data_IF_109410865946
#
_entry.id   IF_109410865946
#
_cell.length_a   1.000
_cell.length_b   1.000
_cell.length_c   1.000
_cell.angle_alpha   90.00
_cell.angle_beta   90.00
_cell.angle_gamma   90.00
#
_symmetry.space_group_name_H-M   'P 1'
#
loop_
_entity.id
_entity.type
_entity.pdbx_description
1 polymer ?
#
# COMPACT_ATOMS: atom_id res chain seq x y z
N UNK A 1 38.58 37.64 -42.04
CA UNK A 1 37.32 37.86 -43.17
C UNK A 1 36.80 36.45 -43.31
N UNK A 2 35.41 37.15 -42.54
CA UNK A 2 33.74 36.68 -43.94
C UNK A 2 34.18 36.11 -44.92
N UNK A 3 33.22 35.37 -45.77
CA UNK A 3 32.43 35.16 -46.32
C UNK A 3 32.30 33.73 -46.94
N UNK A 4 31.10 32.12 -46.76
CA UNK A 4 30.67 31.78 -47.50
C UNK A 4 30.84 31.00 -48.85
N UNK A 5 30.17 29.72 -48.42
CA UNK A 5 29.64 29.24 -49.44
C UNK A 5 30.22 27.49 -49.29
N UNK A 6 28.89 26.98 -48.67
CA UNK A 6 27.69 26.24 -48.55
C UNK A 6 27.40 25.28 -49.67
N UNK A 7 26.91 24.25 -48.78
CA UNK A 7 26.27 23.30 -49.74
C UNK A 7 26.43 22.05 -51.23
N UNK A 8 26.68 20.50 -50.64
CA UNK A 8 25.47 20.09 -51.07
C UNK A 8 25.93 18.44 -50.51
N UNK A 9 24.98 18.19 -49.49
CA UNK A 9 24.89 16.48 -49.78
C UNK A 9 24.92 16.05 -47.75
N UNK A 10 23.79 16.18 -47.32
CA UNK A 10 23.65 15.61 -46.25
C UNK A 10 22.77 15.56 -46.00
N UNK A 11 21.36 15.44 -46.46
CA UNK A 11 19.91 15.58 -46.34
C UNK A 11 19.33 13.42 -46.57
N UNK A 12 19.70 12.73 -46.75
CA UNK A 12 19.47 10.83 -47.02
C UNK A 12 19.77 10.62 -45.73
N UNK A 13 20.17 10.58 -44.61
CA UNK A 13 20.60 9.56 -43.91
C UNK A 13 19.73 9.94 -42.09
N UNK A 14 18.48 10.47 -41.87
CA UNK A 14 17.85 11.04 -40.76
C UNK A 14 16.75 10.45 -40.54
N UNK A 15 16.55 9.12 -41.24
CA UNK A 15 14.75 8.78 -41.27
C UNK A 15 14.67 7.16 -41.35
N UNK A 16 15.43 6.52 -40.40
CA UNK A 16 15.16 5.15 -40.21
C UNK A 16 15.78 4.44 -39.18
N UNK A 17 15.99 5.46 -37.93
CA UNK A 17 15.64 4.62 -36.41
C UNK A 17 15.15 5.67 -35.38
N UNK A 18 14.14 5.82 -35.73
CA UNK A 18 13.33 6.61 -34.58
C UNK A 18 11.76 6.12 -34.98
N UNK A 19 11.86 4.94 -34.81
CA UNK A 19 10.25 4.52 -34.75
C UNK A 19 10.21 3.14 -33.85
N UNK A 20 10.75 2.98 -32.89
CA UNK A 20 11.15 1.97 -31.92
C UNK A 20 10.86 2.09 -30.15
N UNK A 21 10.50 3.35 -30.38
CA UNK A 21 10.43 4.03 -28.96
C UNK A 21 8.91 4.50 -28.50
N UNK A 22 8.05 4.12 -29.19
CA UNK A 22 6.40 3.74 -29.08
C UNK A 22 5.42 2.92 -28.69
N UNK A 23 5.83 2.01 -28.13
CA UNK A 23 4.74 1.20 -27.31
C UNK A 23 5.60 0.50 -26.08
N UNK A 24 6.25 1.47 -25.28
CA UNK A 24 5.70 0.42 -23.73
C UNK A 24 4.61 0.17 -23.48
N UNK A 25 4.18 -1.09 -23.23
CA UNK A 25 2.95 -1.10 -22.81
C UNK A 25 2.45 -0.05 -21.55
N UNK A 26 1.62 0.49 -21.41
CA UNK A 26 1.53 1.12 -19.96
C UNK A 26 1.64 0.23 -19.42
N UNK A 27 2.53 -0.67 -18.10
CA UNK A 27 1.63 -1.15 -17.13
C UNK A 27 0.65 -0.89 -16.47
N UNK A 28 -0.62 -1.40 -17.16
CA UNK A 28 -1.82 -1.44 -16.06
C UNK A 28 -1.37 -1.90 -15.06
N UNK A 29 -1.08 -1.27 -13.84
CA UNK A 29 -1.26 -1.58 -12.49
C UNK A 29 -2.81 -2.63 -12.76
N UNK A 30 -2.60 -3.63 -13.06
CA UNK A 30 -3.37 -4.91 -12.46
C UNK A 30 -4.09 -3.97 -11.47
N UNK A 31 -5.21 -3.28 -11.45
CA UNK A 31 -6.43 -3.30 -10.07
C UNK A 31 -6.61 -4.29 -9.20
N UNK A 32 -5.42 -4.13 -8.55
CA UNK A 32 -5.44 -5.21 -7.43
C UNK A 32 -6.93 -5.25 -6.76
N UNK A 33 -6.77 -6.63 -7.12
CA UNK A 33 -8.83 -7.50 -6.75
C UNK A 33 -8.69 -6.16 -5.32
N UNK A 34 -10.00 -5.61 -5.18
CA UNK A 34 -10.22 -4.89 -4.30
C UNK A 34 -10.23 -5.57 -2.80
N UNK A 35 -11.03 -7.27 -3.14
CA UNK A 35 -10.75 -7.84 -2.03
C UNK A 35 -9.48 -8.59 -1.41
N UNK A 36 -8.25 -8.33 -2.19
CA UNK A 36 -7.27 -8.83 -1.97
C UNK A 36 -6.27 -7.57 -1.32
N UNK A 37 -6.64 -6.20 -1.49
CA UNK A 37 -6.42 -4.93 -1.13
C UNK A 37 -7.01 -4.86 -0.24
N UNK A 38 -8.35 -5.50 0.41
CA UNK A 38 -8.91 -5.30 1.88
C UNK A 38 -8.37 -5.84 2.91
N UNK A 39 -8.13 -7.79 2.30
CA UNK A 39 -7.69 -8.31 2.81
C UNK A 39 -5.84 -8.10 3.69
N UNK A 40 -5.00 -7.46 2.62
CA UNK A 40 -4.10 -6.80 2.81
C UNK A 40 -4.35 -5.52 3.83
N UNK A 41 -4.62 -4.58 3.81
CA UNK A 41 -5.32 -3.48 4.67
C UNK A 41 -6.14 -4.01 6.45
N UNK A 42 -6.36 -4.88 5.87
CA UNK A 42 -7.51 -6.04 7.31
C UNK A 42 -5.71 -5.91 8.16
N UNK A 43 -5.21 -7.27 7.26
CA UNK A 43 -3.99 -7.23 8.21
C UNK A 43 -3.23 -6.27 8.95
N UNK A 44 -2.86 -5.49 7.74
CA UNK A 44 -1.94 -4.35 8.82
C UNK A 44 -2.71 -3.38 9.97
N UNK A 45 -3.98 -3.27 9.79
CA UNK A 45 -4.79 -2.66 10.82
C UNK A 45 -4.43 -3.34 12.17
N UNK A 46 -4.73 -4.56 12.22
CA UNK A 46 -4.57 -5.78 13.07
C UNK A 46 -3.88 -5.75 13.91
N UNK A 47 -2.38 -5.95 12.95
CA UNK A 47 -0.92 -5.64 13.53
C UNK A 47 -0.84 -4.57 14.00
N UNK A 48 -0.90 -3.17 13.63
CA UNK A 48 -0.89 -2.12 14.73
C UNK A 48 -2.07 -2.15 15.51
N UNK A 49 -3.61 -2.58 15.95
CA UNK A 49 -4.60 -2.55 16.63
C UNK A 49 -3.60 -4.08 17.95
N UNK A 50 -2.88 -4.67 17.87
CA UNK A 50 -2.52 -6.05 18.68
C UNK A 50 -1.37 -5.05 19.58
N UNK A 51 -0.06 -4.13 18.75
CA UNK A 51 0.61 -3.57 19.43
C UNK A 51 0.56 -2.22 19.98
N UNK A 52 -0.32 -1.30 19.21
CA UNK A 52 -0.34 -0.22 19.89
C UNK A 52 -1.69 0.59 20.54
N UNK A 53 -3.01 -0.78 20.35
CA UNK A 53 -3.90 -0.24 21.25
C UNK A 53 -4.24 -1.64 22.01
N UNK A 54 -3.35 -2.04 22.46
CA UNK A 54 -3.69 -3.19 23.56
C UNK A 54 -4.24 -4.35 23.15
N UNK A 55 -4.95 -4.73 22.15
CA UNK A 55 -5.84 -5.94 21.20
C UNK A 55 -5.63 -7.16 21.72
N UNK A 56 -6.22 -7.83 22.33
CA UNK A 56 -5.74 -8.79 22.48
C UNK A 56 -5.35 -10.10 21.36
N UNK A 57 -3.89 -10.90 21.13
CA UNK A 57 -4.06 -12.00 20.06
C UNK A 57 -5.47 -12.48 19.47
N UNK A 58 -6.12 -13.37 20.69
CA UNK A 58 -7.39 -13.60 20.67
C UNK A 58 -8.54 -13.14 19.49
N UNK A 59 -8.30 -11.80 19.92
CA UNK A 59 -9.27 -10.89 19.43
C UNK A 59 -8.83 -10.49 18.04
N UNK A 60 -7.98 -10.38 18.38
CA UNK A 60 -6.95 -10.79 16.37
C UNK A 60 -7.33 -11.39 15.48
N UNK A 61 -7.00 -13.20 16.25
CA UNK A 61 -7.35 -14.12 15.49
C UNK A 61 -9.16 -14.08 15.17
N UNK A 62 -9.93 -13.95 16.36
CA UNK A 62 -11.32 -14.11 15.77
C UNK A 62 -11.82 -12.75 15.19
N UNK A 63 -11.20 -11.70 14.77
CA UNK A 63 -11.15 -10.91 13.69
C UNK A 63 -10.95 -11.31 12.24
N UNK A 64 -9.72 -11.70 12.25
CA UNK A 64 -9.13 -12.60 11.02
C UNK A 64 -9.91 -13.21 10.37
N UNK A 65 -10.45 -14.66 11.74
CA UNK A 65 -11.66 -15.56 11.17
C UNK A 65 -12.86 -15.51 10.38
N UNK A 66 -13.21 -13.94 11.27
CA UNK A 66 -14.97 -13.54 11.07
C UNK A 66 -14.44 -12.79 9.29
N UNK A 67 -13.47 -11.74 9.46
CA UNK A 67 -13.25 -11.16 7.99
C UNK A 67 -12.86 -12.34 6.72
N UNK A 68 -12.10 -13.44 7.55
CA UNK A 68 -12.15 -14.27 6.02
C UNK A 68 -13.20 -14.59 5.56
N UNK A 69 -13.86 -15.25 6.17
CA UNK A 69 -15.40 -16.01 5.95
C UNK A 69 -16.16 -15.00 5.63
N UNK A 70 -16.00 -13.55 5.14
CA UNK A 70 -16.46 -12.50 4.27
C UNK A 70 -15.47 -12.14 3.12
N UNK A 71 -14.42 -12.46 3.02
CA UNK A 71 -13.44 -11.88 2.06
C UNK A 71 -13.03 -12.82 0.64
N UNK A 72 -13.66 -11.88 -0.37
CA UNK A 72 -13.35 -12.91 -1.69
C UNK A 72 -11.89 -12.96 -2.21
N UNK A 73 -11.03 -12.24 -1.62
CA UNK A 73 -9.52 -12.56 -1.85
C UNK A 73 -8.98 -13.60 -2.58
N UNK A 74 -8.47 -14.13 -3.68
CA UNK A 74 -7.83 -14.85 -4.35
C UNK A 74 -6.78 -15.92 -3.46
N UNK A 75 -5.76 -15.16 -2.38
CA UNK A 75 -5.36 -15.96 -1.54
C UNK A 75 -5.38 -15.12 -0.13
N UNK A 76 -6.29 -15.31 0.87
CA UNK A 76 -6.65 -14.41 1.79
C UNK A 76 -5.38 -14.56 2.80
N UNK A 77 -4.62 -15.54 3.28
CA UNK A 77 -3.69 -15.83 3.87
C UNK A 77 -2.31 -14.84 3.67
N UNK A 78 -2.08 -15.02 2.09
CA UNK A 78 -1.07 -13.94 1.58
C UNK A 78 -1.24 -12.63 2.17
N UNK A 79 -2.32 -12.47 1.19
CA UNK A 79 -2.68 -10.83 1.54
C UNK A 79 -2.70 -10.24 2.58
N UNK A 80 -3.41 -11.46 3.61
CA UNK A 80 -3.34 -10.88 5.35
C UNK A 80 -2.13 -10.96 5.38
N UNK A 81 -1.17 -12.00 5.96
CA UNK A 81 0.29 -11.91 6.10
C UNK A 81 1.19 -10.56 5.28
N UNK A 82 1.05 -9.98 4.47
CA UNK A 82 1.47 -9.16 3.51
C UNK A 82 1.64 -7.88 4.71
N UNK A 83 0.06 -7.61 4.61
CA UNK A 83 -0.16 -5.86 5.40
C UNK A 83 0.20 -6.26 6.83
N UNK A 84 0.24 -7.60 7.64
CA UNK A 84 0.56 -7.97 8.57
C UNK A 84 2.36 -7.21 8.66
N UNK A 85 3.08 -7.51 8.25
CA UNK A 85 4.72 -8.04 7.76
C UNK A 85 4.86 -6.24 7.62
N UNK A 86 3.96 -5.10 6.37
CA UNK A 86 4.27 -4.16 5.98
C UNK A 86 3.98 -3.05 7.27
N UNK A 87 3.10 -3.44 8.26
CA UNK A 87 3.02 -2.49 9.32
C UNK A 87 4.19 -2.60 9.86
N UNK A 88 4.74 -3.81 10.53
CA UNK A 88 6.28 -4.04 11.52
C UNK A 88 7.11 -2.81 10.91
N UNK A 89 6.94 -2.40 9.77
CA UNK A 89 8.01 -1.28 9.30
C UNK A 89 7.63 0.11 9.23
N UNK A 90 6.38 0.36 8.89
CA UNK A 90 5.78 1.31 9.20
C UNK A 90 5.71 1.89 10.42
N UNK A 91 5.56 1.11 11.44
CA UNK A 91 5.33 1.21 13.02
C UNK A 91 6.78 1.67 13.22
N UNK A 92 7.86 1.47 13.03
CA UNK A 92 9.03 2.31 13.47
C UNK A 92 9.04 3.61 13.86
N UNK A 93 9.00 4.56 13.02
CA UNK A 93 8.30 5.76 13.75
C UNK A 93 7.32 5.71 14.67
N UNK A 94 6.78 5.22 15.14
CA UNK A 94 5.89 5.38 16.03
C UNK A 94 5.99 4.82 17.08
N UNK A 95 7.04 3.57 17.60
CA UNK A 95 7.58 2.92 18.07
C UNK A 95 8.96 4.06 18.63
N UNK A 96 9.46 4.30 17.98
CA UNK A 96 10.36 5.55 18.13
C UNK A 96 10.28 6.80 18.78
N UNK A 97 8.74 7.09 18.71
CA UNK A 97 7.77 8.48 18.94
C UNK A 97 7.72 8.42 20.40
N UNK A 98 7.70 6.99 21.22
CA UNK A 98 7.32 7.04 22.08
C UNK A 98 7.99 7.50 23.61
N UNK A 99 9.40 7.33 23.24
CA UNK A 99 10.86 7.53 23.87
C UNK A 99 11.23 8.82 24.08
N UNK A 100 10.87 9.60 22.52
CA UNK A 100 11.21 10.92 22.23
C UNK A 100 10.31 12.24 22.25
N UNK A 101 9.40 11.57 22.01
CA UNK A 101 7.81 12.53 22.14
C UNK A 101 6.41 11.77 22.57
N UNK A 102 6.52 11.55 23.93
CA UNK A 102 5.70 10.66 24.50
C UNK A 102 4.54 11.40 24.65
N UNK A 103 3.80 12.73 24.62
CA UNK A 103 3.03 12.92 24.57
C UNK A 103 2.12 13.47 23.04
N UNK A 104 2.56 13.47 22.01
CA UNK A 104 2.62 13.37 20.71
C UNK A 104 2.26 11.80 20.10
N UNK A 105 2.48 10.82 21.02
CA UNK A 105 2.60 9.86 20.48
C UNK A 105 1.40 8.82 21.05
N UNK A 106 0.76 9.37 22.56
CA UNK A 106 -0.30 9.32 22.99
C UNK A 106 -1.49 9.47 22.28
N UNK A 107 -1.57 11.33 22.06
CA UNK A 107 -2.14 11.58 20.75
C UNK A 107 -2.71 10.56 19.66
N UNK A 108 -1.29 10.35 18.48
CA UNK A 108 -1.38 9.48 17.70
C UNK A 108 -1.99 7.89 17.74
N UNK A 109 -1.75 7.50 18.83
CA UNK A 109 -1.93 6.26 19.03
C UNK A 109 -3.42 6.37 19.65
N UNK A 110 -3.87 7.00 20.86
CA UNK A 110 -5.52 7.62 20.60
C UNK A 110 -6.40 7.46 19.15
N UNK A 111 -5.84 8.41 18.96
CA UNK A 111 -6.66 8.71 17.15
C UNK A 111 -6.98 7.91 16.72
N UNK A 112 -5.73 6.54 16.05
CA UNK A 112 -5.74 5.87 15.12
C UNK A 112 -6.57 4.45 15.97
N UNK A 113 -6.27 4.08 17.27
CA UNK A 113 -6.98 2.93 17.82
C UNK A 113 -8.77 3.31 17.73
N UNK A 114 -9.28 4.92 17.95
CA UNK A 114 -10.56 4.80 18.14
C UNK A 114 -11.19 4.76 16.74
N UNK A 115 -10.20 5.17 15.43
CA UNK A 115 -10.51 5.20 13.79
C UNK A 115 -10.82 3.29 13.81
N UNK A 116 -9.23 2.73 13.89
CA UNK A 116 -9.69 1.60 13.89
C UNK A 116 -10.67 0.95 14.46
N UNK A 117 -10.87 0.77 15.68
CA UNK A 117 -12.05 0.20 16.04
C UNK A 117 -13.92 0.69 15.55
N UNK A 118 -13.49 1.39 14.79
CA UNK A 118 -15.11 1.46 13.62
C UNK A 118 -14.85 1.42 12.31
N UNK A 119 -13.58 1.16 12.10
CA UNK A 119 -13.29 0.42 10.68
C UNK A 119 -13.46 -0.79 10.72
N UNK A 120 -12.95 -1.78 11.82
CA UNK A 120 -12.95 -3.20 11.83
C UNK A 120 -14.67 -3.05 12.20
N UNK A 121 -15.50 -2.91 12.94
CA UNK A 121 -16.91 -3.02 12.90
C UNK A 121 -17.40 -2.87 11.30
N UNK A 122 -17.11 -1.44 10.73
CA UNK A 122 -17.87 -1.66 9.71
C UNK A 122 -17.38 -2.69 8.55
N UNK A 123 -15.70 -3.14 8.52
CA UNK A 123 -15.44 -4.21 7.57
C UNK A 123 -16.23 -5.21 7.84
N UNK A 124 -16.51 -5.20 9.01
CA UNK A 124 -17.74 -6.82 9.17
C UNK A 124 -19.10 -6.76 9.11
N UNK A 125 -19.53 -5.45 8.71
CA UNK A 125 -20.59 -5.08 8.55
C UNK A 125 -21.09 -4.86 7.00
N UNK A 126 -19.93 -4.59 5.84
CA UNK A 126 -20.53 -4.62 4.53
C UNK A 126 -20.14 -6.44 4.05
N UNK A 127 -21.19 -6.83 4.00
CA UNK A 127 -21.51 -8.06 2.79
C UNK A 127 -23.24 -8.28 3.32
N UNK A 128 -23.50 -7.82 2.64
CA UNK A 128 -25.25 -8.39 2.37
C UNK A 128 -25.88 -8.14 0.93
#
# INVERSE_FOLDING_TARGET
MNLLRRSRGYHIVVEALVALFVYSPTLANASEDPSNANAEVAGQRAHFAREFCSVPAEQIEQYKLEFKGRSEASDFELWWARGWHNEVSQAVQLRAMRDSNPKEYALRVKGSCARLKWQAKNALRRTK
#
